data_IF_880609519055
#
_entry.id   IF_880609519055
#
_cell.length_a   1.000
_cell.length_b   1.000
_cell.length_c   1.000
_cell.angle_alpha   90.00
_cell.angle_beta   90.00
_cell.angle_gamma   90.00
#
_symmetry.space_group_name_H-M   'P 1'
#
loop_
_entity.id
_entity.type
_entity.pdbx_description
1 polymer ?
#
# COMPACT_ATOMS: atom_id res chain seq x y z
N UNK A 1 -11.28 -70.32 12.43
CA UNK A 1 -11.77 -68.90 12.03
C UNK A 1 -11.47 -67.52 13.43
N UNK A 2 -10.31 -66.50 13.54
CA UNK A 2 -10.00 -66.21 12.61
C UNK A 2 -8.27 -65.45 13.58
N UNK A 3 -7.55 -65.08 12.58
CA UNK A 3 -6.22 -64.86 12.68
C UNK A 3 -5.91 -63.29 13.44
N UNK A 4 -5.02 -63.21 14.78
CA UNK A 4 -4.17 -61.97 15.17
C UNK A 4 -4.66 -60.89 14.75
N UNK A 5 -4.14 -60.42 16.17
CA UNK A 5 -2.82 -59.09 16.00
C UNK A 5 -2.31 -58.20 17.11
N UNK A 6 -1.21 -58.62 17.80
CA UNK A 6 -0.74 -57.57 18.59
C UNK A 6 -0.39 -56.94 17.68
N UNK A 7 -0.47 -55.48 18.16
CA UNK A 7 0.42 -54.13 17.13
C UNK A 7 1.06 -53.07 18.36
N UNK A 8 2.45 -53.37 19.00
CA UNK A 8 3.20 -52.23 20.06
C UNK A 8 3.04 -51.11 19.09
N UNK A 9 3.45 -50.07 19.48
CA UNK A 9 4.15 -48.57 19.32
C UNK A 9 3.82 -47.94 18.51
N UNK A 10 3.73 -46.23 18.41
CA UNK A 10 4.76 -45.70 17.45
C UNK A 10 4.27 -43.86 17.84
N UNK A 11 5.85 -43.82 19.16
CA UNK A 11 5.78 -41.88 19.50
C UNK A 11 5.52 -41.34 17.95
N UNK A 12 5.25 -40.00 17.99
CA UNK A 12 5.28 -39.73 17.05
C UNK A 12 4.69 -38.09 17.41
N UNK A 13 5.73 -37.05 17.68
CA UNK A 13 5.73 -35.80 18.44
C UNK A 13 5.60 -34.76 16.99
N UNK A 14 4.44 -34.03 17.16
CA UNK A 14 4.30 -33.54 16.36
C UNK A 14 4.16 -32.33 16.58
N UNK A 15 5.16 -30.99 16.65
CA UNK A 15 5.21 -29.88 17.25
C UNK A 15 4.62 -28.84 15.57
N UNK A 16 3.76 -28.60 16.35
CA UNK A 16 3.39 -27.53 15.37
C UNK A 16 3.90 -26.47 15.75
N UNK A 17 5.28 -26.41 14.70
CA UNK A 17 6.23 -24.77 14.59
C UNK A 17 4.80 -23.84 14.08
N UNK A 18 4.23 -22.87 15.27
CA UNK A 18 4.02 -21.50 14.82
C UNK A 18 5.73 -20.64 14.23
N UNK A 19 6.06 -21.21 13.18
CA UNK A 19 7.19 -20.42 12.56
C UNK A 19 6.24 -19.30 12.34
N UNK A 20 6.86 -18.41 12.15
CA UNK A 20 6.98 -17.25 11.16
C UNK A 20 6.85 -17.13 9.86
N UNK A 21 5.11 -16.85 9.44
CA UNK A 21 5.41 -15.80 8.19
C UNK A 21 5.92 -15.17 8.13
N UNK A 22 6.92 -14.94 8.78
CA UNK A 22 7.34 -13.59 8.41
C UNK A 22 7.96 -13.71 6.73
N UNK A 23 7.27 -13.89 5.75
CA UNK A 23 8.01 -13.79 4.47
C UNK A 23 9.04 -12.70 4.28
N UNK A 24 10.35 -13.62 3.79
CA UNK A 24 11.74 -13.01 3.88
C UNK A 24 11.76 -12.00 2.73
N UNK A 25 11.17 -11.09 3.12
CA UNK A 25 11.09 -9.71 2.23
C UNK A 25 12.41 -9.40 1.89
N UNK A 26 12.45 -9.80 0.52
CA UNK A 26 13.97 -9.72 -0.29
C UNK A 26 14.69 -8.06 0.07
N UNK A 27 15.71 -8.09 0.17
CA UNK A 27 16.34 -6.94 0.70
C UNK A 27 16.50 -6.04 -0.31
N UNK A 28 16.12 -5.81 -1.15
CA UNK A 28 15.76 -4.75 -2.16
C UNK A 28 14.28 -4.43 -2.10
N UNK A 29 13.21 -5.08 -1.53
CA UNK A 29 11.93 -4.87 -1.62
C UNK A 29 11.96 -3.81 -0.01
N UNK A 30 12.85 -4.25 1.16
CA UNK A 30 12.63 -3.12 2.17
C UNK A 30 13.27 -1.80 1.63
N UNK A 31 15.03 -2.22 0.69
CA UNK A 31 15.57 -0.51 0.60
C UNK A 31 14.39 0.07 -0.21
N UNK A 32 13.73 -0.60 -1.00
CA UNK A 32 12.66 0.21 -1.94
C UNK A 32 11.22 1.11 -0.96
N UNK A 33 11.14 -0.16 -0.18
CA UNK A 33 10.15 0.75 0.68
C UNK A 33 10.60 1.42 1.34
N UNK A 34 11.63 1.84 2.06
CA UNK A 34 12.57 2.56 2.83
C UNK A 34 12.85 3.63 1.99
N UNK A 35 13.07 3.66 0.91
CA UNK A 35 13.67 4.94 -0.29
C UNK A 35 12.45 5.75 -0.21
N UNK A 36 10.85 4.91 -0.63
CA UNK A 36 10.07 5.76 -0.86
C UNK A 36 9.44 6.42 0.40
N UNK A 37 9.18 6.09 1.40
CA UNK A 37 9.73 6.75 2.91
C UNK A 37 10.07 7.52 2.83
N UNK A 38 11.55 7.80 2.29
CA UNK A 38 12.42 8.97 2.59
C UNK A 38 11.84 9.93 1.52
N UNK A 39 11.48 9.52 0.41
CA UNK A 39 11.11 10.38 -0.43
C UNK A 39 9.93 11.19 -0.39
N UNK A 40 9.07 10.77 -0.08
CA UNK A 40 7.69 11.03 0.23
C UNK A 40 7.27 11.80 1.71
N UNK A 41 8.23 11.06 3.07
CA UNK A 41 7.09 11.45 4.23
C UNK A 41 8.22 12.77 4.36
N UNK A 42 6.65 13.46 5.01
CA UNK A 42 6.88 14.87 5.79
C UNK A 42 6.75 16.36 4.88
N UNK A 43 6.56 15.68 3.35
CA UNK A 43 6.14 16.31 2.41
C UNK A 43 5.00 16.89 2.50
N UNK A 44 5.14 18.70 2.72
CA UNK A 44 3.47 19.40 2.57
C UNK A 44 3.18 19.71 1.18
N UNK A 45 1.85 19.50 0.76
CA UNK A 45 1.57 19.67 -0.64
C UNK A 45 0.24 20.58 -0.50
N UNK A 46 0.23 21.48 -1.48
CA UNK A 46 -1.40 21.78 -1.67
C UNK A 46 -2.38 20.86 -2.68
N UNK A 47 -3.65 20.92 -2.08
CA UNK A 47 -4.39 19.64 -2.68
C UNK A 47 -5.72 19.96 -2.38
N UNK A 48 -6.87 18.93 -3.47
CA UNK A 48 -7.98 19.11 -3.22
C UNK A 48 -8.72 18.16 -2.70
N UNK A 49 -9.82 17.71 -1.83
CA UNK A 49 -9.59 16.86 -1.02
C UNK A 49 -10.89 16.73 -1.99
N UNK A 50 -11.63 15.48 -2.98
CA UNK A 50 -12.57 15.60 -3.96
C UNK A 50 -13.40 15.03 -3.37
N UNK A 51 -13.53 13.79 -2.55
CA UNK A 51 -14.46 12.64 -2.31
C UNK A 51 -13.92 11.35 -1.57
N UNK A 52 -14.77 10.20 -1.11
CA UNK A 52 -14.06 9.38 -0.60
C UNK A 52 -15.05 8.33 -1.50
N UNK A 53 -13.87 7.28 -2.02
CA UNK A 53 -14.33 5.69 -2.64
C UNK A 53 -13.73 5.31 -2.30
N UNK A 54 -14.81 3.86 -2.74
CA UNK A 54 -14.05 2.66 -2.40
C UNK A 54 -13.12 2.12 -3.19
N UNK A 55 -11.42 1.77 -2.87
CA UNK A 55 -10.30 1.49 -3.75
C UNK A 55 -10.78 0.01 -4.45
N UNK A 56 -10.99 -0.64 -3.62
CA UNK A 56 -10.82 -2.39 -4.02
C UNK A 56 -11.50 -2.70 -2.38
N UNK A 57 -12.27 -3.87 -2.73
CA UNK A 57 -12.56 -4.88 -2.06
C UNK A 57 -12.11 -5.41 -0.66
N UNK A 58 -10.86 -5.37 -1.11
CA UNK A 58 -9.53 -5.62 0.18
C UNK A 58 -8.62 -4.04 0.80
N UNK A 59 -8.97 -3.53 0.50
CA UNK A 59 -8.33 -2.07 1.00
C UNK A 59 -9.60 -1.50 1.80
N UNK A 60 -10.45 -1.19 0.57
CA UNK A 60 -11.85 -0.27 1.60
C UNK A 60 -11.77 0.89 0.70
N UNK A 61 -12.35 2.03 1.61
CA UNK A 61 -12.50 3.49 1.27
C UNK A 61 -11.42 3.50 1.41
N UNK A 62 -10.79 5.00 0.39
CA UNK A 62 -10.12 5.66 0.92
C UNK A 62 -10.43 7.38 0.28
N UNK A 63 -10.08 8.05 1.08
CA UNK A 63 -9.88 9.63 0.54
C UNK A 63 -8.98 9.35 -0.62
N UNK A 64 -9.66 10.79 -1.80
CA UNK A 64 -9.30 11.07 -2.88
C UNK A 64 -8.69 12.30 -2.93
N UNK A 65 -7.32 13.08 -3.00
CA UNK A 65 -7.13 14.53 -2.61
C UNK A 65 -6.53 14.51 -4.33
N UNK A 66 -6.66 15.44 -5.06
CA UNK A 66 -6.23 15.89 -6.20
C UNK A 66 -4.96 16.83 -5.91
N UNK A 67 -3.67 16.66 -6.22
CA UNK A 67 -2.64 17.37 -6.29
C UNK A 67 -3.04 18.51 -6.88
N UNK A 68 -2.62 19.71 -6.39
CA UNK A 68 -2.22 21.06 -7.14
C UNK A 68 -1.35 20.65 -8.45
N UNK A 69 -1.53 21.55 -9.61
CA UNK A 69 -0.67 21.60 -10.97
C UNK A 69 0.57 22.32 -10.82
N UNK A 70 0.59 23.37 -9.53
CA UNK A 70 1.73 23.90 -8.55
C UNK A 70 3.04 23.17 -7.98
N UNK A 71 2.70 22.24 -7.74
CA UNK A 71 3.13 20.83 -7.11
C UNK A 71 4.24 19.77 -8.03
N UNK A 72 4.76 20.67 -9.01
CA UNK A 72 5.44 20.09 -9.92
C UNK A 72 6.35 19.18 -9.04
N UNK A 73 7.28 19.33 -8.17
CA UNK A 73 7.84 18.40 -7.65
C UNK A 73 7.76 17.15 -7.01
N UNK A 74 6.86 17.33 -6.13
CA UNK A 74 6.15 16.48 -5.39
C UNK A 74 5.59 15.71 -6.47
N UNK A 75 5.03 16.25 -8.20
CA UNK A 75 4.37 15.37 -9.12
C UNK A 75 5.69 14.43 -9.56
N UNK A 76 6.41 14.59 -9.46
CA UNK A 76 7.67 13.95 -9.92
C UNK A 76 8.18 13.00 -9.01
N UNK A 77 8.36 12.98 -8.12
CA UNK A 77 8.39 12.13 -6.63
C UNK A 77 7.48 11.11 -6.51
N UNK A 78 6.10 11.38 -6.60
CA UNK A 78 5.10 10.12 -6.78
C UNK A 78 5.42 9.59 -7.62
N UNK A 79 5.40 9.97 -9.21
CA UNK A 79 5.65 8.62 -10.22
C UNK A 79 6.96 8.53 -10.00
N UNK A 80 8.08 8.57 -9.99
CA UNK A 80 9.46 7.94 -9.15
C UNK A 80 9.71 7.19 -8.63
N UNK A 81 7.95 7.48 -6.60
CA UNK A 81 8.14 6.16 -5.97
C UNK A 81 6.94 5.20 -6.55
N UNK A 82 5.82 5.80 -7.20
CA UNK A 82 5.26 4.49 -8.17
C UNK A 82 6.13 3.72 -8.76
N UNK A 83 6.80 4.14 -9.86
CA UNK A 83 7.39 3.69 -10.85
C UNK A 83 8.32 2.51 -10.08
N UNK A 84 9.20 3.00 -9.15
CA UNK A 84 10.47 1.51 -8.29
C UNK A 84 9.28 0.95 -7.38
N UNK A 85 7.61 1.39 -7.23
CA UNK A 85 7.12 0.38 -6.45
C UNK A 85 6.41 -0.79 -7.48
N UNK A 86 6.16 -0.38 -8.47
CA UNK A 86 5.56 -1.18 -9.70
C UNK A 86 6.67 -1.84 -9.79
N UNK A 87 8.07 -1.73 -10.23
CA UNK A 87 9.18 -2.70 -10.84
C UNK A 87 9.58 -4.00 -9.80
N UNK A 88 8.79 -3.84 -8.43
CA UNK A 88 9.28 -4.42 -6.92
C UNK A 88 8.02 -5.52 -7.05
N UNK A 89 6.94 -4.81 -7.59
CA UNK A 89 5.29 -5.38 -6.94
C UNK A 89 4.84 -5.38 -8.27
N UNK A 90 4.93 -6.17 -9.21
CA UNK A 90 4.63 -6.57 -10.61
C UNK A 90 2.97 -6.76 -10.28
N UNK A 91 1.84 -5.61 -10.84
CA UNK A 91 0.36 -6.06 -10.68
C UNK A 91 -0.56 -6.66 -9.77
N UNK A 92 0.29 -7.01 -8.32
CA UNK A 92 -0.73 -7.62 -6.88
C UNK A 92 -0.63 -6.45 -6.31
N UNK A 93 0.03 -5.47 -5.94
CA UNK A 93 -0.18 -4.95 -5.28
C UNK A 93 -1.02 -3.17 -5.82
N UNK A 94 -1.63 -2.64 -4.85
CA UNK A 94 -2.20 -1.22 -5.23
C UNK A 94 -1.32 -0.25 -4.78
N UNK A 95 -1.21 0.48 -5.56
CA UNK A 95 -0.45 1.55 -5.13
C UNK A 95 -1.29 3.22 -4.81
N UNK A 96 -1.36 3.73 -4.19
CA UNK A 96 -2.32 4.93 -3.59
C UNK A 96 -2.07 6.19 -4.72
N UNK A 97 -1.37 6.07 -5.75
CA UNK A 97 -1.32 6.94 -7.01
C UNK A 97 -1.86 6.47 -8.32
N UNK A 98 -2.70 7.74 -8.70
CA UNK A 98 -3.59 7.09 -10.51
C UNK A 98 -4.00 8.62 -10.95
N UNK A 99 -3.75 8.46 -12.47
CA UNK A 99 -4.25 9.33 -12.93
C UNK A 99 -5.20 9.76 -12.78
N UNK A 100 -5.91 11.29 -12.77
CA UNK A 100 -6.87 11.82 -12.03
C UNK A 100 -8.01 11.89 -12.98
N UNK A 101 -7.49 11.27 -14.24
CA UNK A 101 -8.59 10.53 -15.64
C UNK A 101 -9.34 9.46 -15.01
N UNK A 102 -8.27 8.79 -14.64
CA UNK A 102 -8.54 7.04 -13.91
C UNK A 102 -9.88 7.16 -13.41
N UNK A 103 -9.59 8.30 -12.44
CA UNK A 103 -11.49 8.69 -11.22
C UNK A 103 -12.32 9.24 -12.04
N UNK A 104 -12.14 10.16 -13.17
CA UNK A 104 -13.20 10.39 -13.75
C UNK A 104 -12.90 12.43 -13.73
N UNK A 105 -11.94 12.81 -13.32
CA UNK A 105 -11.37 13.90 -13.42
C UNK A 105 -10.54 14.51 -14.32
N UNK A 106 -10.77 15.84 -15.16
CA UNK A 106 -9.47 16.11 -16.05
C UNK A 106 -8.18 16.41 -15.36
N UNK A 107 -7.24 15.64 -15.85
CA UNK A 107 -5.85 16.05 -16.00
C UNK A 107 -5.32 16.29 -14.39
N UNK A 108 -4.04 15.27 -14.24
CA UNK A 108 -3.34 15.43 -12.80
C UNK A 108 -3.18 14.15 -12.10
N UNK A 109 -2.57 14.31 -11.13
CA UNK A 109 -2.40 13.24 -9.81
C UNK A 109 -2.88 13.39 -9.03
N UNK A 110 -3.55 12.12 -8.55
CA UNK A 110 -4.31 12.24 -7.69
C UNK A 110 -4.03 11.25 -6.35
N UNK A 111 -4.03 11.22 -4.80
CA UNK A 111 -3.19 10.72 -3.79
C UNK A 111 -4.38 10.28 -3.55
N UNK A 112 -4.27 9.22 -3.17
CA UNK A 112 -5.81 7.97 -2.23
C UNK A 112 -4.86 8.02 -0.74
N UNK A 113 -5.96 8.30 0.29
CA UNK A 113 -5.21 8.74 1.84
C UNK A 113 -6.54 8.23 2.76
N UNK A 114 -6.09 8.68 3.67
CA UNK A 114 -6.83 8.89 4.78
C UNK A 114 -6.77 9.96 5.47
N UNK A 115 -7.87 10.59 5.71
CA UNK A 115 -7.90 12.11 6.49
C UNK A 115 -8.78 11.68 7.47
N UNK A 116 -8.24 13.04 8.60
CA UNK A 116 -9.28 12.77 9.43
C UNK A 116 -10.23 13.64 9.30
N UNK A 117 -11.31 13.77 8.84
CA UNK A 117 -12.40 14.38 9.19
C UNK A 117 -12.43 15.83 8.30
N UNK A 118 -11.75 15.80 7.41
CA UNK A 118 -11.81 17.39 6.91
C UNK A 118 -13.10 17.36 5.81
N UNK A 119 -13.61 18.67 5.65
CA UNK A 119 -14.55 18.73 4.41
C UNK A 119 -13.96 18.75 3.15
N UNK A 120 -14.55 18.52 2.26
CA UNK A 120 -13.99 18.41 1.05
C UNK A 120 -13.55 20.33 0.56
N UNK A 121 -12.72 20.26 -0.50
CA UNK A 121 -11.69 21.70 -0.39
C UNK A 121 -10.52 21.52 -0.70
N UNK A 122 -9.94 22.91 -0.76
CA UNK A 122 -8.34 22.50 -1.10
C UNK A 122 -7.71 23.34 -0.23
N UNK A 123 -6.83 22.12 0.55
CA UNK A 123 -5.80 22.67 2.10
C UNK A 123 -4.76 22.18 1.56
N UNK A 124 -3.50 23.05 2.77
CA UNK A 124 -2.52 22.20 2.57
C UNK A 124 -3.04 21.11 3.70
N UNK A 125 -1.82 20.12 2.41
CA UNK A 125 -1.99 18.05 3.66
C UNK A 125 -0.35 18.15 3.78
N UNK A 126 -0.23 17.29 4.50
CA UNK A 126 1.11 16.88 4.70
C UNK A 126 1.33 15.26 4.80
N UNK A 127 2.06 14.51 4.42
CA UNK A 127 2.08 13.06 4.26
C UNK A 127 2.67 12.66 5.97
N UNK A 128 1.68 12.37 6.47
CA UNK A 128 2.60 11.58 7.76
C UNK A 128 3.35 10.53 7.78
N UNK A 129 2.46 9.88 7.10
CA UNK A 129 3.40 8.04 6.79
C UNK A 129 2.82 7.27 5.83
N UNK A 130 3.53 6.60 5.16
CA UNK A 130 3.23 5.62 4.08
C UNK A 130 3.05 4.28 4.62
N UNK A 131 2.06 3.45 4.39
CA UNK A 131 1.47 2.03 5.15
C UNK A 131 2.25 1.41 3.84
N UNK A 132 2.49 0.14 4.02
CA UNK A 132 2.82 -1.19 2.86
C UNK A 132 1.78 -2.22 3.94
N UNK A 133 0.91 -2.52 3.16
CA UNK A 133 0.00 -3.50 4.01
C UNK A 133 -0.34 -4.43 2.64
#
# INVERSE_FOLDING_TARGET
>A
MSVSRVNTSFNSSSSSQYGDIKTMENEDTLKVKDYVKNLLKSRIFLGRYLERRLADQRIGYRDIVKLSPAEVELKRDLLEAQCKLQSIFPNTHWVGISSSEAIGHPSGICIWTEIENQPFGVFWFQIKSIKFR
#
